data_IF_122553355920
#
_entry.id   IF_122553355920
#
_cell.length_a   1.000
_cell.length_b   1.000
_cell.length_c   1.000
_cell.angle_alpha   90.00
_cell.angle_beta   90.00
_cell.angle_gamma   90.00
#
_symmetry.space_group_name_H-M   'P 1'
#
loop_
_entity.id
_entity.type
_entity.pdbx_description
1 polymer ?
#
# COMPACT_ATOMS: atom_id res chain seq x y z
N UNK A 1 22.30 -0.26 -18.35
CA UNK A 1 23.57 -1.71 -17.66
C UNK A 1 23.37 -1.63 -16.52
N UNK A 2 23.24 -1.20 -15.74
CA UNK A 2 23.83 -1.10 -13.96
C UNK A 2 22.46 -1.79 -13.87
N UNK A 3 20.83 -1.11 -13.95
CA UNK A 3 19.74 -1.96 -13.46
C UNK A 3 19.48 -3.19 -14.21
N UNK A 4 20.07 -3.60 -15.18
CA UNK A 4 19.73 -4.70 -15.97
C UNK A 4 20.60 -5.70 -15.46
N UNK A 5 22.04 -5.79 -14.62
CA UNK A 5 22.30 -6.44 -13.63
C UNK A 5 22.06 -7.09 -12.38
N UNK A 6 21.13 -5.64 -12.29
CA UNK A 6 20.58 -5.86 -10.55
C UNK A 6 19.31 -6.80 -10.74
N UNK A 7 18.48 -6.99 -12.11
CA UNK A 7 17.47 -7.51 -11.62
C UNK A 7 17.73 -9.03 -13.00
N UNK A 8 18.90 -8.93 -13.16
CA UNK A 8 19.12 -10.02 -13.47
C UNK A 8 20.14 -11.07 -12.17
N UNK A 9 20.66 -10.36 -11.41
CA UNK A 9 21.21 -10.99 -10.29
C UNK A 9 20.24 -11.73 -9.41
N UNK A 10 19.04 -10.88 -9.39
CA UNK A 10 18.03 -11.18 -8.35
C UNK A 10 17.09 -12.13 -8.91
N UNK A 11 16.82 -12.07 -10.59
CA UNK A 11 16.12 -13.16 -10.86
C UNK A 11 16.67 -14.58 -10.57
N UNK A 12 18.47 -14.54 -10.40
CA UNK A 12 19.01 -15.76 -10.16
C UNK A 12 18.79 -16.47 -8.71
N UNK A 13 18.36 -15.51 -7.47
CA UNK A 13 18.36 -15.35 -6.53
C UNK A 13 16.88 -16.41 -6.24
N UNK A 14 16.14 -16.10 -7.07
CA UNK A 14 14.57 -16.66 -7.04
C UNK A 14 14.15 -17.84 -7.86
N UNK A 15 15.47 -18.31 -8.73
CA UNK A 15 15.86 -19.67 -9.03
C UNK A 15 16.21 -20.85 -8.08
N UNK A 16 17.31 -20.20 -7.53
CA UNK A 16 17.85 -20.88 -6.31
C UNK A 16 17.32 -21.82 -5.66
N UNK A 17 17.15 -22.82 -4.81
CA UNK A 17 16.36 -23.61 -4.11
C UNK A 17 16.98 -23.19 -2.71
N UNK A 18 16.28 -23.49 -1.35
CA UNK A 18 16.47 -22.56 -0.34
C UNK A 18 17.97 -23.25 0.67
N UNK A 19 18.06 -24.62 0.22
CA UNK A 19 19.31 -24.92 0.77
C UNK A 19 20.70 -24.44 0.39
N UNK A 20 20.53 -23.91 -0.93
CA UNK A 20 21.71 -23.05 -1.91
C UNK A 20 21.84 -21.37 -1.08
N UNK A 21 20.50 -21.15 -1.08
CA UNK A 21 20.34 -19.62 -0.36
C UNK A 21 20.95 -19.60 0.96
N UNK A 22 20.79 -20.29 1.81
CA UNK A 22 20.88 -20.56 2.97
C UNK A 22 22.65 -21.05 3.53
N UNK A 23 23.17 -21.48 2.59
CA UNK A 23 25.04 -21.72 2.45
C UNK A 23 25.51 -20.22 1.75
N UNK A 24 24.96 -19.22 0.69
CA UNK A 24 24.68 -18.22 0.01
C UNK A 24 25.05 -16.97 1.47
N UNK A 25 23.92 -16.84 2.08
CA UNK A 25 23.98 -16.20 3.05
C UNK A 25 24.82 -16.08 4.23
N UNK A 26 24.84 -17.45 4.90
CA UNK A 26 25.88 -17.39 6.00
C UNK A 26 24.63 -17.26 7.10
N UNK A 27 23.77 -16.60 7.06
CA UNK A 27 22.30 -16.30 7.80
C UNK A 27 22.09 -17.30 9.10
N UNK A 28 21.88 -16.99 10.24
CA UNK A 28 20.82 -17.72 10.87
C UNK A 28 19.37 -17.53 11.04
N UNK A 29 19.13 -18.58 10.42
CA UNK A 29 17.50 -19.05 10.29
C UNK A 29 16.86 -17.72 11.40
N UNK A 30 16.00 -17.09 10.72
CA UNK A 30 14.72 -16.17 11.76
C UNK A 30 13.53 -17.03 12.14
N UNK A 31 12.81 -18.02 12.64
CA UNK A 31 11.73 -18.61 13.15
C UNK A 31 10.84 -18.05 14.24
N UNK A 32 9.84 -18.12 13.86
CA UNK A 32 8.53 -17.65 15.03
C UNK A 32 7.42 -18.70 14.89
N UNK A 33 7.50 -19.44 16.44
CA UNK A 33 6.65 -20.71 16.47
C UNK A 33 7.07 -21.27 15.45
N UNK A 34 6.74 -21.85 14.26
CA UNK A 34 6.47 -23.49 13.50
C UNK A 34 7.43 -22.65 11.92
N UNK A 35 7.00 -21.21 12.05
CA UNK A 35 7.56 -20.97 10.40
C UNK A 35 8.79 -20.21 11.08
N UNK A 36 9.38 -20.14 9.21
CA UNK A 36 10.61 -20.04 9.19
C UNK A 36 10.88 -18.84 8.42
N UNK A 37 11.06 -17.42 8.26
CA UNK A 37 11.31 -16.93 7.16
C UNK A 37 12.04 -16.98 6.30
N UNK A 38 11.11 -16.30 4.66
CA UNK A 38 12.03 -17.06 3.48
C UNK A 38 13.10 -16.65 3.41
N UNK A 39 14.24 -17.26 2.68
CA UNK A 39 15.63 -17.13 2.58
C UNK A 39 15.08 -15.94 1.15
N UNK A 40 14.82 -16.35 0.38
CA UNK A 40 14.30 -15.22 -0.83
C UNK A 40 14.35 -13.95 -0.51
N UNK A 41 13.06 -13.94 0.36
CA UNK A 41 12.80 -12.16 1.11
C UNK A 41 13.96 -11.71 1.85
N UNK A 42 14.89 -12.79 2.54
CA UNK A 42 15.92 -12.25 3.43
C UNK A 42 16.79 -11.80 2.63
N UNK A 43 17.31 -11.97 1.63
CA UNK A 43 18.21 -11.97 0.41
C UNK A 43 17.60 -10.52 -0.10
N UNK A 44 16.26 -10.40 -0.85
CA UNK A 44 15.97 -9.41 -1.08
C UNK A 44 16.04 -7.99 -0.24
N UNK A 45 15.54 -8.07 0.94
CA UNK A 45 15.51 -7.29 2.13
C UNK A 45 16.89 -6.91 2.22
N UNK A 46 17.59 -7.47 2.35
CA UNK A 46 19.36 -7.26 2.32
C UNK A 46 20.32 -6.26 1.26
N UNK A 47 19.90 -7.40 -0.10
CA UNK A 47 20.07 -6.60 -1.20
C UNK A 47 19.14 -5.03 -1.12
N UNK A 48 17.78 -5.06 -1.14
CA UNK A 48 17.31 -3.52 -1.17
C UNK A 48 18.38 -2.58 -0.41
N UNK A 49 17.82 -2.87 1.20
CA UNK A 49 18.97 -2.13 2.28
C UNK A 49 20.32 -1.64 1.68
N UNK A 50 21.09 -2.48 1.24
CA UNK A 50 22.34 -2.14 1.05
C UNK A 50 22.26 -1.50 -0.19
N UNK A 51 21.51 -1.29 -1.63
CA UNK A 51 21.07 -0.86 -2.11
C UNK A 51 20.57 0.74 -1.74
N UNK A 52 19.61 0.95 -1.20
CA UNK A 52 19.09 2.15 -0.69
C UNK A 52 20.34 3.20 0.49
N UNK A 53 21.40 1.95 0.90
CA UNK A 53 22.54 2.81 1.74
C UNK A 53 23.55 3.64 1.19
N UNK A 54 23.96 2.37 0.08
CA UNK A 54 25.01 2.72 -0.68
C UNK A 54 24.95 4.03 -1.52
N UNK A 55 23.60 4.30 -2.32
CA UNK A 55 22.86 5.32 -3.57
C UNK A 55 22.22 6.56 -2.79
N UNK A 56 22.09 6.64 -1.20
CA UNK A 56 21.71 7.51 -0.69
C UNK A 56 20.18 7.84 -0.43
N UNK A 57 19.52 6.40 -1.17
CA UNK A 57 17.97 6.36 -0.92
C UNK A 57 17.53 5.93 0.76
N UNK A 58 17.97 6.21 1.28
CA UNK A 58 17.65 5.92 2.89
C UNK A 58 16.65 7.25 3.01
N UNK A 59 15.56 6.54 3.38
CA UNK A 59 14.42 7.40 4.12
C UNK A 59 15.12 8.57 5.23
N UNK A 60 15.62 9.45 5.04
CA UNK A 60 15.94 10.81 6.04
C UNK A 60 15.02 11.13 6.47
N UNK A 61 14.47 11.24 7.41
CA UNK A 61 13.44 10.85 8.50
C UNK A 61 12.97 12.59 9.10
N UNK A 62 14.54 13.03 9.50
CA UNK A 62 14.61 13.91 9.53
C UNK A 62 14.33 15.18 8.84
N UNK A 63 14.50 14.89 7.61
CA UNK A 63 14.69 15.69 5.66
C UNK A 63 13.51 15.36 4.99
N UNK A 64 12.54 15.03 5.63
CA UNK A 64 11.77 14.32 4.53
C UNK A 64 11.12 15.69 3.85
N UNK A 65 11.59 16.06 2.35
CA UNK A 65 11.12 16.94 1.43
C UNK A 65 10.08 16.20 0.25
N UNK A 66 9.59 17.40 -0.51
CA UNK A 66 8.99 16.86 -1.72
C UNK A 66 9.94 16.25 -2.64
N UNK A 67 11.29 16.98 -2.78
CA UNK A 67 12.18 16.37 -3.90
C UNK A 67 12.46 14.89 -3.15
N UNK A 68 12.61 14.35 -2.07
CA UNK A 68 12.95 13.14 -1.52
C UNK A 68 11.84 12.14 -1.84
N UNK A 69 10.37 12.37 -1.97
CA UNK A 69 9.48 11.78 -2.55
C UNK A 69 9.02 11.83 -3.88
N UNK A 70 9.55 12.10 -4.63
CA UNK A 70 9.82 12.40 -6.01
C UNK A 70 10.74 11.48 -6.49
N UNK A 71 12.16 11.24 -5.88
CA UNK A 71 13.06 10.84 -6.60
C UNK A 71 12.77 8.98 -5.63
N UNK A 72 11.89 8.55 -4.35
CA UNK A 72 11.75 7.60 -4.21
C UNK A 72 10.95 6.88 -4.79
N UNK A 73 9.85 7.90 -5.32
CA UNK A 73 8.89 6.84 -6.39
C UNK A 73 9.35 6.54 -7.74
N UNK A 74 9.93 8.05 -8.41
CA UNK A 74 11.10 7.62 -9.88
C UNK A 74 11.62 6.32 -9.57
N UNK A 75 12.81 6.24 -8.41
CA UNK A 75 13.22 4.83 -8.19
C UNK A 75 11.96 3.88 -8.22
N UNK A 76 11.07 3.86 -7.67
CA UNK A 76 10.17 2.11 -7.27
C UNK A 76 9.74 2.12 -8.90
N UNK A 77 9.03 3.39 -9.16
CA UNK A 77 8.88 3.02 -10.84
C UNK A 77 9.72 2.51 -11.57
N UNK A 78 10.77 2.45 -11.64
CA UNK A 78 11.94 1.99 -12.04
C UNK A 78 12.30 1.05 -12.13
N UNK A 79 11.77 0.74 -10.60
CA UNK A 79 12.05 -1.14 -10.03
C UNK A 79 11.22 -1.98 -11.01
N UNK A 80 9.69 -1.07 -10.72
CA UNK A 80 8.36 -2.03 -11.06
C UNK A 80 8.41 -2.58 -12.59
N UNK A 81 8.82 -1.31 -13.00
CA UNK A 81 8.39 -1.76 -14.69
C UNK A 81 8.61 -2.85 -14.89
N UNK A 82 9.18 -3.81 -14.33
CA UNK A 82 9.77 -5.23 -15.02
C UNK A 82 8.51 -6.51 -14.86
N UNK A 83 7.83 -5.78 -14.14
CA UNK A 83 6.65 -6.94 -13.73
C UNK A 83 5.97 -7.40 -14.85
N UNK A 84 6.10 -8.39 -15.32
CA UNK A 84 5.51 -8.61 -16.61
C UNK A 84 3.59 -8.74 -16.70
N UNK A 85 3.18 -7.87 -17.76
CA UNK A 85 1.77 -8.41 -17.87
C UNK A 85 1.82 -9.08 -19.44
N UNK A 86 0.95 -10.02 -19.64
CA UNK A 86 0.47 -10.86 -20.84
C UNK A 86 -0.55 -10.03 -21.68
N UNK A 87 -1.54 -9.50 -20.72
CA UNK A 87 -2.53 -8.46 -21.70
C UNK A 87 -2.49 -6.92 -21.27
N UNK A 88 -2.85 -6.95 -22.61
CA UNK A 88 -2.90 -5.04 -22.83
C UNK A 88 -4.19 -4.83 -21.74
N UNK A 89 -3.10 -3.52 -20.80
CA UNK A 89 -3.93 -2.84 -19.95
C UNK A 89 -4.63 -1.84 -20.66
N UNK A 90 -5.72 -0.89 -20.01
CA UNK A 90 -6.44 0.11 -20.93
C UNK A 90 -6.08 1.04 -19.49
N UNK A 91 -6.00 2.13 -19.52
CA UNK A 91 -6.24 3.10 -18.68
C UNK A 91 -6.22 4.17 -18.65
N UNK A 92 -7.29 4.55 -17.54
CA UNK A 92 -7.91 6.54 -18.21
C UNK A 92 -7.94 6.71 -16.07
N UNK A 93 -7.67 8.17 -16.64
CA UNK A 93 -7.42 9.01 -15.27
C UNK A 93 -8.45 9.73 -15.10
N UNK A 94 -9.76 9.48 -14.28
CA UNK A 94 -10.98 10.42 -14.38
C UNK A 94 -10.89 11.26 -13.08
N UNK A 95 -10.71 12.43 -13.36
CA UNK A 95 -10.93 13.62 -12.73
C UNK A 95 -12.15 13.73 -11.74
N UNK A 96 -12.71 12.97 -10.58
CA UNK A 96 -13.37 13.09 -9.92
C UNK A 96 -14.52 13.77 -8.92
N UNK A 97 -13.14 14.72 -8.79
CA UNK A 97 -13.29 16.03 -7.76
C UNK A 97 -12.69 17.34 -8.24
N UNK A 98 -13.38 17.77 -9.26
CA UNK A 98 -12.83 18.90 -10.03
C UNK A 98 -11.91 20.23 -9.22
N UNK A 99 -12.58 20.22 -7.98
CA UNK A 99 -12.02 21.49 -7.13
C UNK A 99 -10.80 21.34 -6.64
N UNK A 100 -10.42 19.57 -6.20
CA UNK A 100 -9.57 19.40 -5.34
C UNK A 100 -8.58 18.45 -6.61
N UNK A 101 -8.84 18.77 -7.44
CA UNK A 101 -7.63 17.64 -9.06
C UNK A 101 -7.95 16.07 -8.01
N UNK A 102 -9.16 15.94 -7.65
CA UNK A 102 -8.89 13.75 -7.35
C UNK A 102 -9.06 13.39 -8.27
N UNK A 103 -8.04 12.29 -8.77
CA UNK A 103 -7.87 11.84 -10.20
C UNK A 103 -7.81 10.29 -8.81
N UNK A 104 -8.67 9.05 -10.32
CA UNK A 104 -9.08 7.98 -9.80
C UNK A 104 -8.14 7.03 -11.04
N UNK A 105 -7.41 6.43 -11.13
CA UNK A 105 -7.51 6.04 -12.42
C UNK A 105 -7.97 4.73 -12.36
N UNK A 106 -8.72 4.22 -14.02
CA UNK A 106 -9.36 3.31 -14.03
C UNK A 106 -8.80 2.24 -14.89
N UNK A 107 -8.69 1.20 -14.54
CA UNK A 107 -7.70 -0.28 -15.41
C UNK A 107 -8.72 -0.74 -15.99
N UNK A 108 -8.84 -1.21 -17.12
CA UNK A 108 -9.57 -3.07 -17.45
C UNK A 108 -8.67 -3.19 -18.94
N UNK A 109 -9.47 -4.24 -19.32
CA UNK A 109 -9.01 -4.69 -20.33
C UNK A 109 -10.31 -4.94 -21.18
N UNK A 110 -9.78 -5.25 -22.62
CA UNK A 110 -10.61 -5.03 -24.20
C UNK A 110 -11.47 -6.37 -24.00
N UNK A 111 -11.82 -7.21 -22.94
CA UNK A 111 -12.61 -8.31 -22.68
C UNK A 111 -13.53 -8.11 -22.08
N UNK A 112 -14.90 -9.26 -21.89
CA UNK A 112 -15.69 -9.01 -21.09
C UNK A 112 -15.16 -9.54 -19.16
N UNK A 113 -15.47 -8.59 -18.51
CA UNK A 113 -14.79 -8.64 -17.39
C UNK A 113 -15.80 -9.06 -16.24
N UNK A 114 -15.39 -9.19 -15.24
CA UNK A 114 -16.75 -9.60 -13.98
C UNK A 114 -17.49 -8.10 -14.04
N UNK A 115 -18.67 -8.12 -13.50
CA UNK A 115 -19.67 -7.00 -13.01
C UNK A 115 -19.50 -6.39 -11.38
N UNK A 116 -18.32 -6.93 -11.30
CA UNK A 116 -17.44 -5.98 -9.82
C UNK A 116 -16.91 -5.19 -10.42
N UNK A 117 -15.82 -4.36 -9.15
CA UNK A 117 -15.13 -3.47 -9.75
C UNK A 117 -14.09 -3.75 -8.10
N UNK A 118 -13.15 -3.57 -8.08
CA UNK A 118 -12.46 -2.76 -6.97
C UNK A 118 -11.39 -1.26 -7.00
N UNK A 119 -11.93 -0.31 -5.80
CA UNK A 119 -11.71 0.47 -5.43
C UNK A 119 -10.31 0.20 -4.40
N UNK A 120 -9.24 0.45 -5.18
CA UNK A 120 -7.82 0.24 -5.13
C UNK A 120 -7.29 1.64 -4.05
N UNK A 121 -6.47 1.22 -2.67
CA UNK A 121 -6.17 2.22 -2.15
C UNK A 121 -4.29 1.87 -1.75
N UNK A 122 -3.31 2.32 -2.52
CA UNK A 122 -2.00 2.32 -2.54
C UNK A 122 -1.19 2.45 -0.89
N UNK A 123 -0.48 1.71 -0.70
CA UNK A 123 0.85 2.04 0.70
C UNK A 123 1.72 3.13 0.32
N UNK A 124 1.90 3.05 1.45
CA UNK A 124 3.75 4.28 1.80
C UNK A 124 3.33 5.02 3.00
N UNK A 125 2.77 4.49 4.25
CA UNK A 125 2.44 5.28 5.19
C UNK A 125 1.77 7.04 5.25
N UNK A 126 0.45 6.49 4.22
CA UNK A 126 0.23 8.08 3.85
C UNK A 126 1.25 9.29 3.28
N UNK A 127 2.28 9.00 3.49
CA UNK A 127 3.48 9.97 3.16
C UNK A 127 4.19 10.23 1.65
N UNK A 128 4.19 8.93 0.98
CA UNK A 128 4.77 8.35 -0.10
C UNK A 128 3.85 7.47 -1.06
N UNK A 129 4.61 7.54 -2.06
CA UNK A 129 3.79 6.71 -3.00
C UNK A 129 2.48 6.94 -4.30
N UNK A 130 2.29 6.73 -5.13
CA UNK A 130 1.37 7.59 -5.52
C UNK A 130 0.81 6.28 -6.61
N UNK A 131 -0.36 6.53 -7.45
CA UNK A 131 -0.48 5.86 -8.94
C UNK A 131 0.26 5.25 -9.46
N UNK A 132 1.20 6.08 -10.02
CA UNK A 132 2.24 5.84 -11.18
C UNK A 132 3.18 4.64 -10.67
N UNK A 133 3.81 5.05 -8.78
CA UNK A 133 4.48 4.17 -8.35
C UNK A 133 3.79 2.21 -8.61
N UNK A 134 2.63 2.43 -7.95
CA UNK A 134 1.62 1.09 -8.01
C UNK A 134 0.62 0.75 -9.59
N UNK A 135 1.20 1.08 -10.88
CA UNK A 135 0.66 0.95 -11.94
C UNK A 135 1.28 -0.44 -12.29
N UNK A 136 2.07 -0.57 -12.11
CA UNK A 136 2.31 -2.30 -12.39
C UNK A 136 1.74 -2.96 -12.09
N UNK A 137 1.59 -2.82 -10.15
CA UNK A 137 0.91 -3.95 -9.29
C UNK A 137 -0.89 -4.52 -10.13
N UNK A 138 -1.44 -2.50 -9.89
CA UNK A 138 -2.57 -2.97 -9.59
C UNK A 138 -3.16 -3.32 -11.51
N UNK A 139 -2.32 -3.14 -12.54
CA UNK A 139 -2.58 -3.35 -13.53
C UNK A 139 -2.46 -4.95 -13.99
N UNK A 140 -1.37 -5.41 -13.05
CA UNK A 140 -1.04 -7.44 -12.58
C UNK A 140 -2.85 -7.86 -12.23
N UNK A 141 -2.87 -7.16 -10.90
CA UNK A 141 -4.01 -7.59 -10.64
C UNK A 141 -5.25 -7.72 -11.45
N UNK A 142 -5.74 -6.22 -12.04
CA UNK A 142 -6.42 -6.36 -13.06
C UNK A 142 -6.39 -7.18 -13.59
N UNK A 143 -5.45 -7.31 -14.30
CA UNK A 143 -5.27 -8.74 -15.53
C UNK A 143 -5.74 -10.31 -14.91
N UNK A 144 -4.92 -10.25 -13.68
CA UNK A 144 -5.52 -11.57 -13.10
C UNK A 144 -6.87 -12.07 -12.06
N UNK A 145 -6.99 -11.23 -11.84
CA UNK A 145 -9.02 -10.80 -11.01
C UNK A 145 -9.53 -10.86 -12.45
N UNK A 146 -9.27 -11.03 -13.67
CA UNK A 146 -10.20 -9.99 -14.67
C UNK A 146 -11.61 -9.35 -14.62
N UNK A 147 -11.19 -8.02 -13.57
CA UNK A 147 -11.92 -7.35 -12.97
C UNK A 147 -11.42 -6.14 -12.91
N UNK A 148 -12.41 -4.37 -13.33
CA UNK A 148 -12.13 -3.75 -13.28
C UNK A 148 -11.40 -3.08 -12.10
N UNK A 149 -10.24 -2.24 -11.92
CA UNK A 149 -9.56 -1.55 -10.77
C UNK A 149 -9.46 0.09 -10.63
N UNK A 150 -10.05 0.52 -9.84
CA UNK A 150 -10.49 2.04 -9.66
C UNK A 150 -9.03 2.26 -8.52
N UNK A 151 -7.98 3.19 -8.86
CA UNK A 151 -7.09 3.29 -7.91
C UNK A 151 -6.57 4.71 -7.62
N UNK A 152 -7.12 5.23 -6.23
CA UNK A 152 -7.19 6.81 -6.20
C UNK A 152 -5.77 7.34 -5.68
N UNK A 153 -5.83 8.28 -6.62
CA UNK A 153 -4.63 9.33 -6.04
C UNK A 153 -4.83 10.29 -4.74
N UNK A 154 -5.29 9.56 -3.61
CA UNK A 154 -5.38 10.39 -2.87
C UNK A 154 -4.21 10.88 -1.96
N UNK A 155 -4.43 12.37 -1.21
CA UNK A 155 -3.79 13.69 -0.79
C UNK A 155 -3.07 12.86 0.29
N UNK A 156 -1.75 13.17 0.69
CA UNK A 156 -0.36 12.50 1.00
C UNK A 156 -0.46 13.35 2.13
N UNK A 157 0.28 12.99 3.27
CA UNK A 157 1.02 13.90 4.38
C UNK A 157 2.15 14.28 4.60
N UNK A 158 2.97 15.27 4.73
CA UNK A 158 2.46 16.00 5.86
C UNK A 158 1.38 16.88 5.36
N UNK A 159 1.10 17.16 3.81
CA UNK A 159 0.57 18.30 3.74
C UNK A 159 -0.90 18.26 3.96
N UNK A 160 -1.17 17.16 3.57
CA UNK A 160 -2.82 16.42 3.86
C UNK A 160 -3.05 15.60 4.78
N UNK A 161 -2.99 16.31 6.29
CA UNK A 161 -3.36 15.11 7.45
C UNK A 161 -4.79 14.10 7.65
N UNK A 162 -4.57 13.53 8.40
CA UNK A 162 -6.15 12.98 8.94
C UNK A 162 -7.20 13.75 9.61
N UNK A 163 -8.39 13.79 8.54
CA UNK A 163 -9.12 12.67 8.14
C UNK A 163 -9.01 13.05 6.48
N UNK A 164 -7.83 13.61 5.75
CA UNK A 164 -8.27 14.64 4.42
C UNK A 164 -8.35 13.37 3.22
N UNK A 165 -7.01 12.23 3.59
CA UNK A 165 -7.10 10.78 2.71
C UNK A 165 -8.68 10.04 2.83
N UNK A 166 -9.24 9.90 3.84
CA UNK A 166 -10.59 9.38 4.45
C UNK A 166 -11.81 9.96 3.91
N UNK A 167 -11.76 11.65 3.47
CA UNK A 167 -12.50 12.15 2.79
C UNK A 167 -12.70 11.57 1.29
N UNK A 168 -11.40 11.80 0.75
CA UNK A 168 -11.75 11.27 -0.50
C UNK A 168 -11.76 10.09 -0.61
N UNK A 169 -11.16 9.23 0.19
CA UNK A 169 -12.01 7.19 -0.27
C UNK A 169 -13.65 8.01 -0.24
N UNK A 170 -13.93 8.83 0.47
CA UNK A 170 -15.44 8.31 0.77
C UNK A 170 -15.98 8.98 -0.81
N UNK A 171 -15.41 10.19 -1.32
CA UNK A 171 -15.66 10.67 -2.49
C UNK A 171 -15.86 9.44 -4.06
N UNK A 172 -14.57 9.17 -4.00
CA UNK A 172 -14.50 7.53 -4.71
C UNK A 172 -15.42 6.71 -4.35
N UNK A 173 -15.66 6.30 -3.51
CA UNK A 173 -16.85 4.97 -3.15
C UNK A 173 -18.37 5.77 -3.77
N UNK A 174 -18.38 7.06 -2.97
CA UNK A 174 -19.92 7.90 -3.78
C UNK A 174 -20.02 8.02 -5.40
N UNK A 175 -18.66 8.38 -5.75
CA UNK A 175 -18.46 8.16 -7.24
C UNK A 175 -18.57 7.00 -8.07
N UNK A 176 -18.43 5.95 -7.80
CA UNK A 176 -18.31 4.55 -8.09
C UNK A 176 -19.69 4.27 -8.27
N UNK A 177 -20.83 4.64 -6.82
CA UNK A 177 -22.12 4.75 -6.83
C UNK A 177 -22.68 5.18 -8.05
N UNK A 178 -22.73 6.60 -7.89
CA UNK A 178 -23.30 7.58 -9.09
C UNK A 178 -22.68 7.20 -10.43
N UNK A 179 -21.78 6.24 -10.74
CA UNK A 179 -21.24 5.58 -11.97
C UNK A 179 -21.99 4.31 -11.61
N UNK A 180 -23.05 3.46 -11.77
CA UNK A 180 -23.65 2.72 -11.71
C UNK A 180 -23.05 1.19 -11.40
N UNK A 181 -22.05 2.03 -9.77
CA UNK A 181 -21.77 0.08 -9.12
C UNK A 181 -22.98 0.34 -7.91
N UNK A 182 -23.41 -0.62 -8.00
CA UNK A 182 -23.90 -1.07 -6.78
C UNK A 182 -23.27 -1.26 -5.51
N UNK A 183 -23.41 -1.09 -4.26
CA UNK A 183 -22.78 -1.37 -2.96
C UNK A 183 -22.36 -2.90 -3.22
N UNK A 184 -22.84 -3.94 -3.70
CA UNK A 184 -22.48 -5.45 -3.76
C UNK A 184 -21.70 -5.90 -5.18
N UNK A 185 -21.77 -4.29 -5.92
CA UNK A 185 -20.40 -4.57 -6.93
C UNK A 185 -18.99 -3.81 -6.11
N UNK A 186 -19.06 -3.54 -5.51
CA UNK A 186 -17.71 -2.33 -4.60
C UNK A 186 -17.46 -3.44 -3.94
N UNK A 187 -15.88 -3.54 -4.13
CA UNK A 187 -14.69 -4.44 -3.20
C UNK A 187 -14.13 -3.39 -2.83
N UNK A 188 -13.33 -2.79 -1.54
CA UNK A 188 -12.56 -1.93 -1.49
C UNK A 188 -11.05 -3.08 -1.04
N UNK A 189 -9.72 -2.47 -1.73
CA UNK A 189 -9.11 -3.02 -1.45
C UNK A 189 -7.34 -2.39 -0.98
N UNK A 190 -6.76 -2.55 -0.53
CA UNK A 190 -5.27 -1.54 0.04
C UNK A 190 -4.62 -2.06 0.84
N UNK A 191 -3.13 -1.65 0.42
CA UNK A 191 -1.88 -2.63 1.53
C UNK A 191 -1.20 -1.43 2.23
N UNK A 192 -1.26 -1.77 3.63
CA UNK A 192 -0.29 -0.96 4.48
C UNK A 192 -1.33 0.02 5.10
N UNK A 193 -1.17 1.52 4.60
CA UNK A 193 -1.51 2.66 4.79
C UNK A 193 -3.43 2.64 4.24
N UNK A 194 -3.08 2.10 2.76
CA UNK A 194 -4.24 1.54 1.87
C UNK A 194 -5.22 0.85 2.67
N UNK A 195 -4.14 0.03 3.24
CA UNK A 195 -5.34 -1.36 4.11
C UNK A 195 -5.75 -0.22 5.23
N UNK A 196 -5.11 0.77 6.03
CA UNK A 196 -5.91 1.29 7.12
C UNK A 196 -6.96 2.04 6.51
N UNK A 197 -6.38 3.10 5.35
CA UNK A 197 -8.00 3.51 4.92
C UNK A 197 -8.94 2.88 4.14
N UNK A 198 -8.91 2.15 3.65
CA UNK A 198 -10.04 0.94 3.39
C UNK A 198 -10.22 0.45 4.64
N UNK A 199 -10.30 0.08 5.63
CA UNK A 199 -10.87 -0.44 7.04
C UNK A 199 -11.20 1.54 7.79
N UNK A 200 -10.98 2.71 7.49
CA UNK A 200 -11.42 3.63 8.10
C UNK A 200 -12.41 4.01 6.98
N UNK A 201 -12.34 3.57 5.88
CA UNK A 201 -13.32 4.21 4.95
C UNK A 201 -14.94 2.91 5.59
N UNK A 202 -14.97 2.05 5.58
CA UNK A 202 -15.74 1.04 6.19
C UNK A 202 -16.42 1.43 7.55
N UNK A 203 -15.38 1.67 8.50
CA UNK A 203 -15.78 2.34 9.75
C UNK A 203 -16.58 3.57 9.53
N UNK A 204 -16.07 4.28 9.03
CA UNK A 204 -16.52 5.99 8.81
C UNK A 204 -18.03 5.75 8.62
N UNK A 205 -18.16 4.69 7.39
CA UNK A 205 -19.50 4.84 7.03
C UNK A 205 -20.48 4.16 7.69
N UNK A 206 -20.29 2.91 8.24
CA UNK A 206 -20.78 2.57 9.64
C UNK A 206 -21.68 3.04 10.60
N UNK A 207 -20.50 4.71 11.18
CA UNK A 207 -20.54 5.23 11.89
C UNK A 207 -21.82 6.00 11.54
N UNK A 208 -21.98 6.19 10.14
CA UNK A 208 -22.78 7.55 9.38
C UNK A 208 -23.98 6.53 8.66
N UNK A 209 -24.13 5.58 9.26
CA UNK A 209 -25.39 4.69 9.12
C UNK A 209 -25.58 4.59 7.01
N UNK A 210 -24.38 4.74 6.58
CA UNK A 210 -24.13 5.19 5.17
C UNK A 210 -23.73 3.22 4.70
N UNK A 211 -24.06 2.86 3.14
CA UNK A 211 -23.67 1.70 2.58
C UNK A 211 -22.74 1.70 2.54
N UNK A 212 -22.21 -0.05 2.67
CA UNK A 212 -21.42 -0.49 2.94
C UNK A 212 -21.05 -1.54 1.70
N UNK A 213 -19.49 -1.81 1.15
CA UNK A 213 -19.10 -1.93 -0.13
C UNK A 213 -19.28 -3.71 0.53
N UNK A 214 -19.77 -4.41 -0.76
CA UNK A 214 -19.75 -5.97 -0.86
C UNK A 214 -18.66 -6.38 0.30
N UNK A 215 -17.43 -6.30 0.17
CA UNK A 215 -15.95 -6.74 0.74
C UNK A 215 -15.16 -6.06 0.91
N UNK A 216 -14.15 -5.94 2.17
CA UNK A 216 -12.90 -5.51 1.91
C UNK A 216 -11.55 -6.65 2.09
N UNK A 217 -10.72 -6.01 1.60
CA UNK A 217 -9.32 -6.98 1.54
C UNK A 217 -8.35 -6.26 1.82
N UNK A 218 -7.88 -6.55 3.37
CA UNK A 218 -6.64 -5.71 3.69
C UNK A 218 -5.28 -6.61 3.92
N UNK A 219 -4.38 -5.67 3.02
CA UNK A 219 -3.29 -6.19 2.53
C UNK A 219 -2.18 -5.86 4.06
N UNK A 220 -1.67 -6.57 5.03
CA UNK A 220 -1.11 -5.84 6.10
C UNK A 220 -0.88 -4.58 6.37
N UNK A 221 -2.40 -4.26 6.47
CA UNK A 221 -2.87 -3.24 7.19
C UNK A 221 -2.18 -2.41 8.33
N UNK A 222 -1.48 -1.10 8.21
CA UNK A 222 -1.36 -0.46 9.31
C UNK A 222 -3.05 0.01 10.38
N UNK A 223 -2.81 -0.76 11.64
CA UNK A 223 -4.04 -0.61 12.25
C UNK A 223 -4.14 0.24 13.65
N UNK A 224 -3.01 0.74 14.43
CA UNK A 224 -2.59 1.78 15.13
C UNK A 224 -2.09 2.51 15.30
N UNK A 225 -1.53 3.86 15.69
CA UNK A 225 -0.60 4.31 16.04
C UNK A 225 0.11 3.75 16.99
N UNK A 226 -0.13 3.24 18.28
CA UNK A 226 0.57 2.41 19.08
C UNK A 226 1.32 1.46 18.73
N UNK A 227 2.35 1.29 18.95
CA UNK A 227 4.12 0.86 18.70
C UNK A 227 3.92 -0.30 19.69
N UNK A 228 3.15 -0.85 21.11
CA UNK A 228 3.55 -2.02 22.01
C UNK A 228 3.16 -2.88 21.23
N UNK A 229 3.59 -3.23 20.32
CA UNK A 229 3.00 -4.76 19.77
C UNK A 229 4.04 -5.48 19.79
N UNK A 230 4.51 -7.06 20.46
CA UNK A 230 5.32 -7.90 20.25
C UNK A 230 6.20 -8.06 18.84
N UNK A 231 5.98 -8.25 17.99
CA UNK A 231 5.89 -8.22 16.82
C UNK A 231 7.02 -7.05 16.32
N UNK A 232 6.21 -6.08 16.92
CA UNK A 232 7.42 -4.86 16.88
C UNK A 232 8.85 -5.06 17.53
N UNK A 233 8.66 -5.26 18.63
CA UNK A 233 9.79 -5.27 19.35
C UNK A 233 11.07 -6.76 18.98
N UNK A 234 9.99 -7.35 18.12
CA UNK A 234 11.03 -8.82 17.31
C UNK A 234 11.12 -8.35 16.23
N UNK A 235 10.62 -7.51 15.20
CA UNK A 235 10.79 -7.63 13.98
C UNK A 235 10.70 -5.86 13.22
N UNK A 236 10.92 -4.90 14.21
CA UNK A 236 11.15 -3.89 14.37
C UNK A 236 12.32 -2.97 13.76
N UNK A 237 13.59 -3.84 13.46
CA UNK A 237 14.63 -3.52 13.20
C UNK A 237 15.19 -4.98 11.93
N UNK A 238 16.14 -4.36 11.17
CA UNK A 238 16.87 -5.02 10.10
C UNK A 238 15.58 -5.75 9.23
N UNK A 239 14.81 -5.17 8.96
CA UNK A 239 13.59 -5.93 8.28
C UNK A 239 13.15 -4.19 7.12
N UNK A 240 12.52 -4.23 6.15
CA UNK A 240 12.21 -3.39 5.06
C UNK A 240 11.57 -1.57 5.86
N UNK A 241 10.50 -1.97 6.72
CA UNK A 241 9.60 -1.19 7.92
C UNK A 241 9.88 -1.59 9.11
N UNK A 242 10.94 -0.16 9.82
CA UNK A 242 11.29 -0.68 10.83
C UNK A 242 10.29 0.35 11.87
N UNK A 243 10.24 0.19 13.05
CA UNK A 243 9.20 0.67 14.61
C UNK A 243 9.78 2.16 14.21
N UNK A 244 10.42 2.85 14.05
CA UNK A 244 10.90 4.10 13.73
C UNK A 244 10.40 5.10 12.30
N UNK A 245 10.86 3.86 11.09
CA UNK A 245 9.78 4.01 9.73
C UNK A 245 7.99 4.49 10.06
N UNK A 246 7.96 3.27 11.34
CA UNK A 246 6.04 3.28 11.63
C UNK A 246 5.72 4.79 12.18
N UNK A 247 6.54 4.67 13.45
CA UNK A 247 6.62 6.12 14.50
C UNK A 247 6.44 7.23 13.72
N UNK A 248 7.30 7.26 12.25
CA UNK A 248 7.11 8.81 11.89
C UNK A 248 5.80 8.65 10.76
N UNK A 249 5.96 7.57 10.37
CA UNK A 249 4.16 7.84 9.44
C UNK A 249 3.18 7.64 10.23
N UNK A 250 3.15 7.49 11.05
CA UNK A 250 2.06 8.23 12.30
C UNK A 250 2.31 9.27 12.60
N UNK A 251 3.22 9.70 13.02
CA UNK A 251 3.32 11.66 13.06
C UNK A 251 3.23 12.31 12.05
N UNK A 252 3.64 11.53 10.87
CA UNK A 252 2.96 12.91 9.53
C UNK A 252 1.43 12.87 9.65
N UNK A 253 0.84 11.79 9.28
CA UNK A 253 -0.62 11.50 9.44
C UNK A 253 -1.44 12.04 10.23
N UNK A 254 -0.83 12.23 11.57
CA UNK A 254 -1.60 13.13 12.70
C UNK A 254 -1.81 14.21 12.86
N UNK A 255 -2.98 14.99 12.66
CA UNK A 255 -3.09 16.39 12.57
C UNK A 255 -3.04 16.89 13.83
N UNK A 256 -4.08 16.39 15.25
CA UNK A 256 -3.66 16.50 16.46
C UNK A 256 -4.18 15.24 17.37
N UNK A 257 -3.84 15.78 18.19
CA UNK A 257 -3.01 14.39 19.41
C UNK A 257 -4.32 14.22 19.61
N UNK A 258 -5.39 14.74 19.95
CA UNK A 258 -7.14 14.49 19.72
C UNK A 258 -7.64 12.98 18.76
N UNK A 259 -6.38 12.84 17.54
CA UNK A 259 -6.50 12.07 16.45
C UNK A 259 -6.87 10.85 17.34
N UNK A 260 -5.95 10.42 18.00
CA UNK A 260 -5.45 9.00 18.58
C UNK A 260 -6.96 8.81 19.67
N UNK A 261 -7.78 9.64 19.89
CA UNK A 261 -9.41 8.96 20.60
C UNK A 261 -9.98 8.38 19.17
N UNK A 262 -9.94 8.97 17.57
CA UNK A 262 -10.37 8.56 17.04
C UNK A 262 -10.81 7.16 16.60
N UNK A 263 -11.69 6.20 16.37
CA UNK A 263 -11.81 4.89 16.36
C UNK A 263 -11.50 5.03 14.37
N UNK A 264 -11.88 5.74 13.74
CA UNK A 264 -11.24 6.45 12.29
C UNK A 264 -9.68 6.10 12.19
N UNK A 265 -9.26 6.73 12.92
CA UNK A 265 -7.34 7.18 12.84
C UNK A 265 -7.54 5.63 13.48
N UNK A 266 -7.46 5.44 14.91
CA UNK A 266 -6.87 4.14 15.53
C UNK A 266 -8.27 3.04 15.53
N UNK A 267 -7.86 1.95 15.03
CA UNK A 267 -8.76 1.20 14.27
C UNK A 267 -9.27 -0.25 15.56
N UNK A 268 -7.31 -0.06 16.45
CA UNK A 268 -7.98 -0.95 17.47
C UNK A 268 -9.08 -0.51 18.55
N UNK A 269 -9.68 0.89 18.23
CA UNK A 269 -10.12 1.40 19.35
C UNK A 269 -11.58 1.49 18.50
N UNK A 270 -11.63 0.83 17.75
CA UNK A 270 -13.53 0.57 16.71
C UNK A 270 -14.35 -0.67 18.07
N UNK A 271 -15.28 -0.12 19.13
CA UNK A 271 -15.83 -0.92 19.76
C UNK A 271 -16.59 -2.51 19.18
N UNK A 272 -15.96 -3.60 19.61
CA UNK A 272 -16.80 -4.42 18.83
C UNK A 272 -18.47 -4.73 18.73
N UNK A 273 -19.10 -3.56 19.72
CA UNK A 273 -20.83 -3.65 19.80
C UNK A 273 -21.33 -3.52 18.64
N UNK A 274 -20.08 -2.38 17.71
CA UNK A 274 -21.02 -2.03 16.41
C UNK A 274 -20.80 -3.28 15.40
N UNK A 275 -22.05 -3.75 15.04
CA UNK A 275 -21.88 -5.12 13.88
C UNK A 275 -21.82 -3.99 12.63
N UNK A 276 -20.86 -4.65 11.85
CA UNK A 276 -20.34 -4.79 10.54
C UNK A 276 -21.39 -5.74 9.54
#
# INVERSE_FOLDING_TARGET
MKHFLINSLLSIFFILPNWALKILTLRKEISYKNEVFDYQSMIYISLISWFLTKFGYVLDMSNFSDDMRKKMANLRIKINNNVAQKKIIQKEDLIIDQKNNLVLRQYSLDSEMSDKCVLFFHGGGYAISNIDVYDPVVSFMCEELNTKIFSLEYSLSPENKFPKALQEANIAFEWLRRHGYSKEQIIICGDSAGGHLAASLLHDRSLKDKELPFLQVLIYPMVSPSLDFPSLERLGENFLLTKEQMKWFWHYFTAEEANNLDSRFDLLKIDNNNKF
#
